data_IF_620189580307
#
_entry.id   IF_620189580307
#
_cell.length_a   1.000
_cell.length_b   1.000
_cell.length_c   1.000
_cell.angle_alpha   90.00
_cell.angle_beta   90.00
_cell.angle_gamma   90.00
#
_symmetry.space_group_name_H-M   'P 1'
#
loop_
_entity.id
_entity.type
_entity.pdbx_description
1 polymer ?
#
# COMPACT_ATOMS: atom_id res chain seq x y z
N UNK A 1 8.69 -7.15 -1.70
CA UNK A 1 7.85 -5.59 -1.22
C UNK A 1 6.86 -5.90 -0.56
N UNK A 2 6.76 -4.75 0.10
CA UNK A 2 5.27 -4.45 0.75
C UNK A 2 4.15 -3.88 0.17
N UNK A 3 3.13 -3.92 0.50
CA UNK A 3 2.08 -3.35 -0.06
C UNK A 3 1.17 -2.87 1.22
N UNK A 4 0.53 -2.02 1.63
CA UNK A 4 -0.03 -1.73 2.88
C UNK A 4 -1.14 -0.10 2.08
N UNK A 5 -2.11 0.05 3.01
CA UNK A 5 -3.14 1.52 3.35
C UNK A 5 -3.34 2.03 4.26
N UNK A 6 -3.23 2.95 4.78
CA UNK A 6 -3.93 3.87 5.82
C UNK A 6 -5.11 4.61 5.34
N UNK A 7 -5.96 4.43 6.89
CA UNK A 7 -6.90 5.85 6.27
C UNK A 7 -6.68 6.18 7.87
N UNK A 8 -7.79 7.43 8.53
CA UNK A 8 -8.17 7.99 10.03
C UNK A 8 -8.45 6.99 10.28
N UNK A 9 -7.82 6.65 11.68
CA UNK A 9 -7.84 5.63 13.09
C UNK A 9 -7.63 4.12 12.45
N UNK A 10 -7.52 3.71 10.70
CA UNK A 10 -7.50 2.75 10.44
C UNK A 10 -6.38 2.36 9.36
N UNK A 11 -6.18 1.10 9.24
CA UNK A 11 -5.64 0.55 7.89
C UNK A 11 -5.82 -0.78 7.51
N UNK A 12 -5.39 -1.38 6.76
CA UNK A 12 -5.24 -2.19 5.63
C UNK A 12 -4.91 -3.42 6.42
N UNK A 13 -4.85 -4.71 5.95
CA UNK A 13 -3.56 -5.40 6.06
C UNK A 13 -2.79 -4.99 5.17
N UNK A 14 -1.55 -5.89 5.87
CA UNK A 14 -0.38 -5.38 4.42
C UNK A 14 -0.31 -6.70 4.00
N UNK A 15 0.29 -6.64 2.82
CA UNK A 15 0.19 -7.80 1.84
C UNK A 15 1.83 -7.84 1.08
N UNK A 16 2.30 -9.18 1.41
CA UNK A 16 3.64 -9.07 1.10
C UNK A 16 3.89 -9.54 -0.39
N UNK A 17 4.24 -9.17 -1.26
CA UNK A 17 4.50 -8.98 -2.94
C UNK A 17 6.01 -9.42 -2.85
N UNK A 18 6.08 -11.04 -3.90
CA UNK A 18 7.12 -11.70 -4.53
C UNK A 18 7.70 -11.72 -5.82
N UNK A 19 8.09 -10.90 -6.09
CA UNK A 19 8.99 -10.43 -7.75
C UNK A 19 8.25 -8.68 -7.86
N UNK A 20 8.29 -8.72 -9.37
CA UNK A 20 7.58 -7.63 -9.72
C UNK A 20 6.21 -7.68 -9.99
N UNK A 21 5.68 -6.36 -9.49
CA UNK A 21 4.12 -5.82 -9.52
C UNK A 21 3.75 -5.04 -11.23
N UNK A 22 3.09 -6.20 -11.52
CA UNK A 22 2.45 -5.70 -13.02
C UNK A 22 1.05 -5.07 -12.73
N UNK A 23 0.90 -4.90 -13.66
CA UNK A 23 -0.96 -4.27 -13.38
C UNK A 23 -1.79 -5.57 -13.12
N UNK A 24 -1.77 -6.29 -13.97
CA UNK A 24 -2.84 -7.73 -14.05
C UNK A 24 -2.00 -8.20 -12.46
N UNK A 25 -1.31 -8.48 -11.67
CA UNK A 25 -0.87 -8.97 -10.64
C UNK A 25 -1.32 -8.00 -9.41
N UNK A 26 -1.52 -6.54 -9.50
CA UNK A 26 -1.84 -5.50 -8.73
C UNK A 26 -2.98 -5.41 -8.59
N UNK A 27 -4.50 -5.96 -9.41
CA UNK A 27 -5.55 -5.82 -9.38
C UNK A 27 -5.87 -7.18 -8.49
N UNK A 28 -5.43 -8.48 -9.45
CA UNK A 28 -5.44 -10.08 -8.51
C UNK A 28 -4.75 -10.04 -7.10
N UNK A 29 -3.55 -9.30 -6.88
CA UNK A 29 -2.82 -10.11 -5.64
C UNK A 29 -2.94 -8.96 -4.64
N UNK A 30 -2.93 -7.53 -5.02
CA UNK A 30 -3.63 -6.35 -4.18
C UNK A 30 -4.60 -5.60 -4.17
N UNK A 31 -5.38 -5.35 -5.23
CA UNK A 31 -6.86 -4.18 -5.09
C UNK A 31 -7.88 -5.08 -4.55
N UNK A 32 -8.42 -6.30 -5.72
CA UNK A 32 -9.16 -7.18 -5.00
C UNK A 32 -9.22 -7.78 -4.18
N UNK A 33 -8.27 -8.30 -3.20
CA UNK A 33 -8.72 -9.25 -2.23
C UNK A 33 -7.84 -8.36 -0.89
N UNK A 34 -7.74 -6.92 -0.66
CA UNK A 34 -7.33 -6.04 0.09
C UNK A 34 -7.61 -4.47 -0.08
N UNK A 35 -7.25 -4.07 -1.41
CA UNK A 35 -7.55 -2.46 -1.09
C UNK A 35 -9.16 -2.00 -1.31
N UNK A 36 -9.74 -2.99 -2.34
CA UNK A 36 -11.15 -2.35 -2.54
C UNK A 36 -12.15 -3.00 -1.41
N UNK A 37 -12.28 -3.80 -0.72
CA UNK A 37 -12.78 -4.38 0.35
C UNK A 37 -12.84 -3.61 2.10
N UNK A 38 -11.29 -3.02 1.72
CA UNK A 38 -10.71 -1.86 2.86
C UNK A 38 -11.48 -0.64 2.46
N UNK A 39 -11.55 0.09 1.37
CA UNK A 39 -12.22 1.02 0.76
C UNK A 39 -13.57 1.09 0.89
N UNK A 40 -14.30 0.14 0.36
CA UNK A 40 -15.85 -0.19 0.74
C UNK A 40 -15.77 -0.42 2.24
N UNK A 41 -15.24 -0.47 3.04
CA UNK A 41 -15.25 -0.73 4.45
C UNK A 41 -14.99 1.21 4.99
N UNK A 42 -14.97 2.20 4.14
CA UNK A 42 -14.63 3.44 4.56
C UNK A 42 -15.54 4.77 3.93
N UNK A 43 -16.77 4.25 4.63
CA UNK A 43 -17.90 5.32 3.50
C UNK A 43 -17.24 6.70 3.60
N UNK A 44 -17.33 7.03 1.97
CA UNK A 44 -17.36 8.36 1.13
C UNK A 44 -14.85 8.49 0.86
N UNK A 45 -14.55 7.54 1.33
CA UNK A 45 -13.06 7.59 0.84
C UNK A 45 -12.72 7.51 -0.43
N UNK A 46 -11.57 8.72 -0.65
CA UNK A 46 -10.79 8.72 -2.04
C UNK A 46 -9.45 7.76 -1.71
N UNK A 47 -9.10 7.41 -2.45
CA UNK A 47 -8.44 6.02 -2.64
C UNK A 47 -7.24 7.43 -3.45
N UNK A 48 -6.00 7.31 -2.62
CA UNK A 48 -4.56 7.84 -2.74
C UNK A 48 -3.72 6.86 -3.56
N UNK A 49 -2.90 6.86 -4.57
CA UNK A 49 -1.59 6.10 -4.84
C UNK A 49 -1.15 7.13 -5.65
N UNK A 50 0.09 6.55 -5.82
CA UNK A 50 1.19 7.29 -6.60
C UNK A 50 0.74 6.75 -8.03
N UNK A 51 2.04 7.35 -9.12
CA UNK A 51 1.92 7.36 -10.94
C UNK A 51 2.65 6.24 -11.01
N UNK A 52 3.24 4.99 -9.92
CA UNK A 52 3.74 4.45 -10.61
C UNK A 52 3.01 3.77 -12.40
N UNK A 53 3.95 2.93 -13.21
CA UNK A 53 3.38 2.66 -13.83
C UNK A 53 2.30 1.36 -14.15
N UNK A 54 2.62 0.69 -13.02
CA UNK A 54 1.42 -0.35 -12.69
C UNK A 54 0.16 -0.17 -12.32
N UNK A 55 -0.10 1.22 -11.45
CA UNK A 55 -1.21 1.76 -11.01
C UNK A 55 -2.27 2.93 -12.24
N UNK A 56 -1.61 3.48 -12.74
CA UNK A 56 -2.04 4.09 -14.04
C UNK A 56 -2.30 3.47 -14.94
N UNK A 57 -2.04 2.08 -15.23
CA UNK A 57 -2.38 1.36 -16.51
C UNK A 57 -3.72 1.72 -16.55
N UNK A 58 -4.57 1.28 -18.01
CA UNK A 58 -5.82 1.46 -18.45
C UNK A 58 -7.08 0.73 -17.64
N UNK A 59 -6.04 -0.76 -17.26
CA UNK A 59 -6.96 -2.10 -16.90
C UNK A 59 -7.04 -1.66 -15.29
N UNK A 60 -6.07 -0.90 -14.76
CA UNK A 60 -6.74 -0.75 -13.20
C UNK A 60 -7.54 1.01 -13.11
N UNK A 61 -7.34 1.59 -14.16
CA UNK A 61 -8.56 2.78 -13.84
C UNK A 61 -9.49 2.42 -14.29
N UNK A 62 -9.88 1.05 -15.22
CA UNK A 62 -11.17 0.76 -15.60
C UNK A 62 -11.84 0.06 -14.29
N UNK A 63 -10.71 -0.84 -13.72
CA UNK A 63 -11.28 -1.71 -12.50
C UNK A 63 -11.54 -0.85 -10.96
N UNK A 64 -10.86 0.37 -10.95
CA UNK A 64 -11.67 1.54 -9.82
C UNK A 64 -12.86 2.04 -10.59
N UNK A 65 -12.98 2.24 -11.70
CA UNK A 65 -14.10 2.78 -11.74
C UNK A 65 -15.55 1.75 -12.26
N UNK A 66 -15.29 0.16 -12.48
CA UNK A 66 -16.41 -0.82 -12.37
C UNK A 66 -16.08 -1.01 -10.92
N UNK A 67 -15.48 -0.72 -9.88
CA UNK A 67 -15.79 -1.33 -8.48
C UNK A 67 -16.04 -0.14 -7.77
N UNK A 68 -16.30 1.30 -8.25
CA UNK A 68 -16.85 2.66 -7.69
C UNK A 68 -16.21 3.61 -6.83
N UNK A 69 -14.62 3.18 -7.25
CA UNK A 69 -13.60 3.94 -5.79
C UNK A 69 -13.14 5.09 -6.36
N UNK A 70 -13.01 6.00 -6.30
CA UNK A 70 -12.86 7.53 -6.04
C UNK A 70 -11.36 7.22 -6.44
N UNK A 71 -10.69 7.87 -7.56
CA UNK A 71 -9.39 8.38 -7.37
C UNK A 71 -9.10 9.51 -7.15
N UNK A 72 -8.40 9.79 -5.73
CA UNK A 72 -7.26 10.83 -5.89
C UNK A 72 -6.38 11.36 -7.03
N UNK A 73 -6.89 12.63 -8.13
CA UNK A 73 -5.60 12.63 -8.58
C UNK A 73 -3.93 12.85 -7.93
N UNK A 74 -3.20 12.55 -8.53
CA UNK A 74 -1.69 12.76 -7.56
C UNK A 74 -0.92 12.98 -8.45
N UNK A 75 -0.51 14.17 -7.95
CA UNK A 75 1.06 14.70 -8.86
C UNK A 75 1.86 13.81 -9.26
N UNK A 76 2.99 13.46 -10.10
CA UNK A 76 4.00 12.80 -10.27
C UNK A 76 5.50 13.33 -9.37
N UNK A 77 5.95 12.08 -9.06
CA UNK A 77 6.91 13.13 -8.31
C UNK A 77 7.19 13.39 -6.62
N UNK A 78 5.36 12.92 -6.03
CA UNK A 78 5.36 13.85 -4.66
C UNK A 78 5.65 12.77 -3.94
N UNK A 79 6.37 11.91 -3.23
CA UNK A 79 6.34 11.55 -1.93
C UNK A 79 6.16 11.80 -0.87
N UNK A 80 6.58 12.74 -0.84
CA UNK A 80 6.65 13.51 0.85
C UNK A 80 4.71 14.28 0.94
N UNK A 81 4.25 14.19 -0.37
CA UNK A 81 2.83 14.36 0.57
C UNK A 81 2.15 12.98 0.25
N UNK A 82 2.34 12.28 0.33
CA UNK A 82 1.47 10.96 0.93
C UNK A 82 2.19 10.06 2.24
N UNK A 83 0.94 10.63 3.25
CA UNK A 83 0.75 10.02 5.13
C UNK A 83 1.52 8.70 4.97
N UNK A 84 1.04 7.53 3.93
CA UNK A 84 1.88 6.33 4.62
C UNK A 84 3.68 6.72 4.40
N UNK A 85 4.29 7.06 3.93
CA UNK A 85 5.60 7.37 3.17
C UNK A 85 5.84 7.46 5.47
N UNK A 86 5.37 8.60 5.40
CA UNK A 86 5.49 8.91 7.17
C UNK A 86 4.85 7.99 8.31
N UNK A 87 4.88 6.95 7.61
CA UNK A 87 4.27 5.64 8.27
C UNK A 87 5.69 4.50 8.15
N UNK A 88 6.18 4.35 6.94
CA UNK A 88 6.92 3.84 6.67
C UNK A 88 8.30 3.98 6.87
N UNK A 89 8.58 5.53 7.15
CA UNK A 89 9.68 5.68 7.54
C UNK A 89 9.76 5.90 9.20
N UNK A 90 8.65 5.72 9.72
CA UNK A 90 9.06 5.32 11.03
C UNK A 90 9.31 3.97 11.41
N UNK A 91 8.69 3.54 10.77
CA UNK A 91 9.02 1.72 10.77
C UNK A 91 10.62 1.79 10.37
N UNK A 92 10.83 1.74 9.62
CA UNK A 92 12.52 1.97 9.13
C UNK A 92 13.76 2.73 10.21
N UNK A 93 13.18 3.53 10.68
CA UNK A 93 13.54 4.48 11.96
C UNK A 93 13.73 3.36 13.64
N UNK A 94 12.75 3.08 13.62
CA UNK A 94 12.54 1.77 14.55
C UNK A 94 13.35 0.64 14.22
N UNK A 95 13.15 -0.02 12.82
CA UNK A 95 14.03 -0.99 12.76
C UNK A 95 15.79 -0.74 12.61
N UNK A 96 15.90 0.44 12.12
CA UNK A 96 17.51 0.76 12.55
C UNK A 96 17.88 0.96 13.83
N UNK A 97 16.94 1.34 14.92
CA UNK A 97 17.54 1.47 16.11
C UNK A 97 17.43 0.11 16.53
N UNK A 98 16.44 -1.02 16.13
CA UNK A 98 16.69 -2.11 16.98
C UNK A 98 18.29 -3.02 16.81
N UNK A 99 18.93 -2.85 18.19
CA UNK A 99 20.08 -3.56 17.97
C UNK A 99 20.57 -5.40 17.53
N UNK A 100 19.37 -6.09 17.64
CA UNK A 100 19.40 -7.08 16.78
C UNK A 100 18.91 -7.23 15.07
N UNK A 101 19.92 -7.29 14.77
CA UNK A 101 20.35 -7.70 13.07
C UNK A 101 18.92 -8.78 12.51
N UNK A 102 18.37 -8.33 11.37
CA UNK A 102 17.07 -9.05 10.99
C UNK A 102 17.71 -9.77 9.66
N UNK A 103 17.99 -11.12 10.47
CA UNK A 103 18.55 -12.39 9.70
C UNK A 103 18.25 -12.75 8.41
N UNK A 104 16.87 -12.43 8.00
CA UNK A 104 16.01 -12.79 6.75
C UNK A 104 14.65 -12.03 6.36
N UNK A 105 14.45 -12.01 5.01
CA UNK A 105 13.44 -11.74 4.59
C UNK A 105 12.01 -11.74 5.59
N UNK A 106 11.87 -12.87 5.75
CA UNK A 106 10.57 -13.51 6.48
C UNK A 106 10.89 -12.70 7.71
N UNK A 107 12.02 -12.71 8.54
CA UNK A 107 12.17 -11.79 9.73
C UNK A 107 11.57 -10.19 9.35
N UNK A 108 12.01 -9.91 8.19
CA UNK A 108 11.71 -8.26 8.29
C UNK A 108 9.75 -8.43 7.91
N UNK A 109 9.54 -9.21 7.13
CA UNK A 109 8.20 -8.94 7.20
C UNK A 109 7.60 -9.25 8.47
N UNK A 110 8.18 -9.93 9.28
CA UNK A 110 7.22 -10.00 10.73
C UNK A 110 7.41 -8.92 11.56
N UNK A 111 8.30 -8.46 11.36
CA UNK A 111 8.60 -7.00 12.31
C UNK A 111 7.85 -6.07 11.33
N UNK A 112 7.98 -5.96 10.36
CA UNK A 112 6.97 -4.94 9.84
C UNK A 112 5.58 -5.14 9.96
N UNK A 113 5.04 -6.36 9.71
CA UNK A 113 3.56 -6.38 10.14
C UNK A 113 3.09 -6.24 11.63
N UNK A 114 4.14 -6.41 12.74
CA UNK A 114 3.79 -5.70 14.28
C UNK A 114 3.97 -4.55 14.30
N UNK A 115 5.07 -3.34 13.45
CA UNK A 115 5.32 -2.50 13.31
C UNK A 115 4.22 -1.50 13.20
N UNK A 116 3.31 -1.99 11.81
CA UNK A 116 1.96 -1.42 11.01
C UNK A 116 1.16 -1.39 11.89
N UNK A 117 1.09 -0.56 13.04
CA UNK A 117 0.21 -0.58 13.79
C UNK A 117 -1.00 0.39 13.36
#
# INVERSE_FOLDING_TARGET
MVWGAIAYHRRSQLLRIVGNLNSNRYIREVLQPEAVPFLQSLPGAVFQQDNARPHTARIVKSFFAAQQVQLLPWPACSPDMSPIEHVWDVIGRRLARDPRPVASADELWLYIKISFL
#
